data_IF_282472751094
#
_entry.id   IF_282472751094
#
_cell.length_a   1.000
_cell.length_b   1.000
_cell.length_c   1.000
_cell.angle_alpha   90.00
_cell.angle_beta   90.00
_cell.angle_gamma   90.00
#
_symmetry.space_group_name_H-M   'P 1'
#
loop_
_entity.id
_entity.type
_entity.pdbx_description
1 polymer ?
#
# COMPACT_ATOMS: atom_id res chain seq x y z
N UNK A 1 -9.36 3.16 -6.02
CA UNK A 1 -8.16 1.87 -6.35
C UNK A 1 -7.03 2.45 -6.59
N UNK A 2 -6.70 2.88 -8.12
CA UNK A 2 -5.99 3.92 -8.74
C UNK A 2 -5.09 4.55 -7.51
N UNK A 3 -6.44 6.02 -7.51
CA UNK A 3 -5.46 6.92 -7.00
C UNK A 3 -4.98 6.90 -5.47
N UNK A 4 -5.29 5.67 -4.61
CA UNK A 4 -4.41 5.28 -3.30
C UNK A 4 -3.40 4.73 -3.73
N UNK A 5 -3.22 3.80 -4.90
CA UNK A 5 -1.71 3.13 -5.28
C UNK A 5 -0.95 4.07 -6.02
N UNK A 6 -1.42 5.35 -6.59
CA UNK A 6 -0.55 6.11 -6.91
C UNK A 6 0.02 6.84 -6.30
N UNK A 7 -0.44 7.55 -5.25
CA UNK A 7 -0.20 8.14 -4.10
C UNK A 7 0.52 6.99 -2.99
N UNK A 8 0.69 5.55 -3.25
CA UNK A 8 1.28 5.13 -2.23
C UNK A 8 2.69 4.36 -2.92
N UNK A 9 2.81 4.30 -4.60
CA UNK A 9 3.65 4.31 -4.80
C UNK A 9 4.67 5.42 -4.97
N UNK A 10 4.15 6.71 -4.74
CA UNK A 10 4.82 7.53 -5.00
C UNK A 10 5.65 8.24 -3.87
N UNK A 11 5.03 7.66 -2.30
CA UNK A 11 5.87 7.63 -1.11
C UNK A 11 6.42 6.57 -0.89
N UNK A 12 6.32 4.91 -1.55
CA UNK A 12 7.11 4.28 -1.35
C UNK A 12 8.64 4.23 -2.05
N UNK A 13 8.23 4.38 -3.57
CA UNK A 13 9.46 5.60 -3.66
C UNK A 13 10.40 6.69 -3.26
N UNK A 14 10.31 6.84 -1.96
CA UNK A 14 11.39 8.08 -1.03
C UNK A 14 11.26 7.16 0.08
N UNK A 15 11.80 5.71 -0.04
CA UNK A 15 11.46 4.83 1.08
C UNK A 15 13.06 3.76 0.68
N UNK A 16 13.75 3.31 1.61
CA UNK A 16 14.68 2.53 1.01
C UNK A 16 14.62 1.30 0.45
N UNK A 17 12.94 0.72 0.52
CA UNK A 17 12.65 -0.19 -0.04
C UNK A 17 12.61 -0.40 -2.11
N UNK A 18 12.59 1.02 -2.40
CA UNK A 18 13.14 1.77 -3.85
C UNK A 18 14.51 1.75 -4.14
N UNK A 19 15.50 1.64 -3.33
CA UNK A 19 16.86 1.85 -3.44
C UNK A 19 17.20 0.78 -4.52
N UNK A 20 18.76 0.39 -4.71
CA UNK A 20 19.09 0.18 -5.78
C UNK A 20 19.52 -1.17 -5.26
N UNK A 21 19.16 -1.78 -4.01
CA UNK A 21 19.69 -3.44 -4.04
C UNK A 21 18.10 -4.27 -4.52
N UNK A 22 18.32 -5.29 -4.52
CA UNK A 22 17.36 -6.34 -4.81
C UNK A 22 16.68 -6.56 -3.34
N UNK A 23 15.52 -6.39 -3.12
CA UNK A 23 14.94 -7.20 -2.10
C UNK A 23 13.60 -7.86 -2.61
N UNK A 24 12.71 -8.79 -1.38
CA UNK A 24 11.87 -9.35 -1.55
C UNK A 24 10.76 -8.85 -2.06
N UNK A 25 10.76 -7.12 -1.39
CA UNK A 25 9.16 -6.74 -2.04
C UNK A 25 9.50 -5.53 -2.82
N UNK A 26 10.36 -5.78 -3.87
CA UNK A 26 10.54 -5.22 -4.73
C UNK A 26 10.66 -5.81 -6.26
N UNK A 27 9.84 -5.80 -7.40
CA UNK A 27 10.02 -6.81 -8.54
C UNK A 27 11.47 -6.07 -9.51
N UNK A 28 11.50 -6.83 -10.24
CA UNK A 28 12.60 -6.73 -11.65
C UNK A 28 11.99 -5.22 -12.24
N UNK A 29 10.89 -4.79 -12.24
CA UNK A 29 10.52 -3.95 -13.04
C UNK A 29 10.57 -2.58 -11.80
N UNK A 30 11.46 -2.94 -11.00
CA UNK A 30 11.31 -1.89 -9.49
C UNK A 30 10.02 -1.50 -8.87
N UNK A 31 9.07 -1.97 -8.93
CA UNK A 31 7.61 -1.97 -8.40
C UNK A 31 7.72 -2.25 -7.15
N UNK A 32 7.83 -1.66 -6.22
CA UNK A 32 7.52 -2.29 -4.33
C UNK A 32 6.29 -2.39 -3.91
N UNK A 33 6.38 -3.31 -3.59
CA UNK A 33 5.01 -4.67 -3.70
C UNK A 33 4.18 -4.32 -1.91
N UNK A 34 4.73 -4.08 -1.53
CA UNK A 34 4.41 -3.23 0.13
C UNK A 34 2.90 -2.89 -0.40
N UNK A 35 1.91 -2.89 0.77
CA UNK A 35 0.54 -2.26 0.78
C UNK A 35 0.36 -0.91 1.32
N UNK A 36 1.54 -1.03 2.19
CA UNK A 36 1.64 0.36 2.38
C UNK A 36 3.01 1.13 3.11
N UNK A 37 3.12 2.28 2.99
CA UNK A 37 4.37 3.06 3.10
C UNK A 37 5.15 4.40 4.51
N UNK A 38 4.53 4.06 4.87
CA UNK A 38 3.88 4.77 6.54
C UNK A 38 4.15 3.75 7.51
N UNK A 39 4.12 4.89 9.23
CA UNK A 39 4.09 4.04 10.29
C UNK A 39 3.00 3.31 10.26
N UNK A 40 3.13 2.39 11.51
CA UNK A 40 1.41 0.77 11.41
C UNK A 40 0.69 1.67 11.88
N UNK A 41 0.99 2.75 13.02
CA UNK A 41 -0.14 3.68 13.49
C UNK A 41 -0.85 4.49 12.41
N UNK A 42 -0.20 4.66 11.44
CA UNK A 42 -0.98 5.53 10.04
C UNK A 42 -1.86 4.65 9.70
N UNK A 43 -1.28 3.85 9.44
CA UNK A 43 -2.18 2.59 8.94
C UNK A 43 -3.28 1.80 9.63
N UNK A 44 -3.29 1.74 11.49
CA UNK A 44 -4.16 1.39 12.18
C UNK A 44 -5.53 2.85 11.87
N UNK A 45 -4.89 3.98 11.94
CA UNK A 45 -5.71 5.61 11.44
C UNK A 45 -6.83 5.15 10.46
N UNK A 46 -5.73 4.53 9.51
CA UNK A 46 -6.41 4.63 8.09
C UNK A 46 -7.56 3.78 8.18
N UNK A 47 -7.38 2.37 8.18
CA UNK A 47 -8.45 0.98 8.83
C UNK A 47 -9.30 1.02 10.01
N UNK A 48 -9.40 2.29 10.30
CA UNK A 48 -9.71 2.57 12.14
C UNK A 48 -11.25 2.78 11.67
N UNK A 49 -12.44 3.22 10.01
CA UNK A 49 -13.33 3.38 9.88
C UNK A 49 -13.70 2.89 8.54
N UNK A 50 -15.29 1.48 9.06
CA UNK A 50 -15.05 1.04 7.22
C UNK A 50 -15.96 2.19 6.21
N UNK A 51 -14.73 1.92 5.63
CA UNK A 51 -15.39 2.64 3.80
C UNK A 51 -16.48 1.61 3.24
N UNK A 52 -17.49 1.76 3.03
CA UNK A 52 -18.03 0.64 1.78
C UNK A 52 -17.44 0.69 0.58
N UNK A 53 -17.13 1.72 -0.22
CA UNK A 53 -16.68 1.95 -0.97
C UNK A 53 -15.12 1.75 -1.68
N UNK A 54 -14.29 1.38 -0.48
CA UNK A 54 -13.36 0.26 -0.09
C UNK A 54 -13.31 -0.95 -0.47
N UNK A 55 -14.81 -2.10 -0.12
CA UNK A 55 -14.34 -2.92 -0.33
C UNK A 55 -15.74 -3.56 -0.93
N UNK A 56 -15.49 -5.06 -1.47
CA UNK A 56 -16.22 -5.99 -2.09
C UNK A 56 -17.00 -6.34 -1.19
N UNK A 57 -18.75 -6.06 -0.63
CA UNK A 57 -19.01 -6.45 0.66
C UNK A 57 -20.11 -7.51 -0.16
N UNK A 58 -19.63 -9.02 0.89
CA UNK A 58 -20.35 -10.28 0.48
C UNK A 58 -21.14 -10.07 1.60
N UNK A 59 -22.50 -10.40 1.14
CA UNK A 59 -23.78 -10.64 2.13
C UNK A 59 -23.13 -12.34 2.62
N UNK A 60 -23.74 -12.43 4.07
CA UNK A 60 -23.83 -13.68 4.70
C UNK A 60 -24.67 -14.51 4.58
N UNK A 61 -24.77 -15.36 4.12
CA UNK A 61 -25.69 -17.10 3.77
C UNK A 61 -27.03 -16.42 5.34
#
# INVERSE_FOLDING_TARGET
MSAYNETLQADLGKTVWAGDCASWYKTESGKVTNNWSGKTTEYAAIMREFDPDSWQVIPSA
#
